data_IF_078011821444
#
_entry.id   IF_078011821444
#
_cell.length_a   1.000
_cell.length_b   1.000
_cell.length_c   1.000
_cell.angle_alpha   90.00
_cell.angle_beta   90.00
_cell.angle_gamma   90.00
#
_symmetry.space_group_name_H-M   'P 1'
#
loop_
_entity.id
_entity.type
_entity.pdbx_description
1 polymer ?
#
# COMPACT_ATOMS: atom_id res chain seq x y z
N UNK A 1 29.24 -53.55 76.07
CA UNK A 1 28.97 -54.84 75.09
C UNK A 1 28.01 -55.34 74.74
N UNK A 2 27.48 -54.79 73.44
CA UNK A 2 28.46 -54.60 72.35
C UNK A 2 27.81 -54.16 70.93
N UNK A 3 28.67 -53.08 70.02
CA UNK A 3 28.65 -52.55 69.17
C UNK A 3 28.06 -53.69 67.79
N UNK A 4 26.95 -53.69 67.58
CA UNK A 4 27.21 -54.41 65.88
C UNK A 4 26.74 -53.67 64.76
N UNK A 5 27.67 -52.58 64.22
CA UNK A 5 26.98 -52.20 62.93
C UNK A 5 27.97 -52.96 61.79
N UNK A 6 26.56 -52.94 60.94
CA UNK A 6 26.59 -54.03 59.23
C UNK A 6 27.28 -53.17 58.51
N UNK A 7 28.80 -52.98 58.00
CA UNK A 7 29.01 -53.03 56.91
C UNK A 7 28.34 -53.45 55.69
N UNK A 8 28.07 -52.38 54.84
CA UNK A 8 27.74 -52.39 53.39
C UNK A 8 28.46 -52.22 52.32
N UNK A 9 29.65 -52.91 51.83
CA UNK A 9 30.41 -52.11 51.19
C UNK A 9 29.77 -53.07 49.61
N UNK A 10 29.17 -52.32 48.61
CA UNK A 10 29.24 -52.56 47.29
C UNK A 10 29.51 -51.35 46.37
N UNK A 11 31.03 -51.70 46.13
CA UNK A 11 31.69 -51.01 45.01
C UNK A 11 30.94 -51.36 43.42
N UNK A 12 30.00 -50.73 43.30
CA UNK A 12 29.05 -50.74 41.82
C UNK A 12 29.46 -49.64 40.72
N UNK A 13 30.95 -50.08 39.78
CA UNK A 13 31.07 -49.75 38.28
C UNK A 13 31.60 -48.32 38.36
N UNK A 14 33.09 -48.69 38.02
CA UNK A 14 33.96 -47.48 37.17
C UNK A 14 32.93 -47.63 35.87
N UNK A 15 32.00 -46.72 35.69
CA UNK A 15 31.66 -46.02 34.74
C UNK A 15 32.25 -45.74 33.49
N UNK A 16 32.97 -46.12 32.76
CA UNK A 16 34.20 -45.66 32.00
C UNK A 16 33.55 -44.13 31.69
N UNK A 17 34.20 -43.19 32.02
CA UNK A 17 33.78 -41.59 31.57
C UNK A 17 33.77 -41.19 29.90
N UNK A 18 35.38 -41.88 29.99
CA UNK A 18 35.87 -41.58 28.77
C UNK A 18 34.49 -41.84 27.84
N UNK A 19 34.22 -42.88 27.58
CA UNK A 19 32.74 -43.35 26.47
C UNK A 19 31.53 -42.18 26.51
N UNK A 20 31.47 -41.62 28.04
CA UNK A 20 30.18 -40.92 27.57
C UNK A 20 30.47 -39.62 27.16
N UNK A 21 31.56 -38.95 27.58
CA UNK A 21 31.99 -37.82 26.88
C UNK A 21 32.04 -37.95 25.17
N UNK A 22 32.62 -38.36 24.98
CA UNK A 22 32.43 -38.84 23.39
C UNK A 22 31.26 -38.59 22.99
N UNK A 23 30.06 -39.34 23.10
CA UNK A 23 28.77 -39.41 22.82
C UNK A 23 28.23 -37.95 22.91
N UNK A 24 28.24 -37.28 24.18
CA UNK A 24 28.07 -35.83 24.00
C UNK A 24 28.92 -34.86 23.19
N UNK A 25 29.82 -35.25 22.71
CA UNK A 25 30.74 -34.60 21.74
C UNK A 25 29.91 -34.75 20.55
N UNK A 26 29.73 -35.93 20.33
CA UNK A 26 29.05 -36.09 18.95
C UNK A 26 27.49 -35.51 18.70
N UNK A 27 26.92 -35.42 19.60
CA UNK A 27 25.60 -35.05 20.16
C UNK A 27 25.58 -33.34 19.43
N UNK A 28 26.80 -32.53 20.46
CA UNK A 28 26.75 -31.41 20.34
C UNK A 28 27.29 -30.83 19.00
N UNK A 29 27.86 -31.44 18.56
CA UNK A 29 28.06 -31.73 17.03
C UNK A 29 26.72 -31.53 15.75
N UNK A 30 26.29 -32.63 16.55
CA UNK A 30 24.98 -32.83 15.64
C UNK A 30 24.42 -31.27 15.57
N UNK A 31 23.85 -30.99 16.77
CA UNK A 31 23.34 -30.03 17.17
C UNK A 31 23.29 -28.73 16.93
N UNK A 32 24.51 -28.54 16.77
CA UNK A 32 25.54 -27.19 15.92
C UNK A 32 25.37 -27.32 14.33
N UNK A 33 25.68 -28.48 14.01
CA UNK A 33 25.72 -28.68 12.29
C UNK A 33 23.61 -28.52 11.74
N UNK A 34 22.78 -29.05 12.87
CA UNK A 34 21.52 -28.60 12.79
C UNK A 34 21.27 -27.10 13.00
N UNK A 35 21.43 -26.48 13.73
CA UNK A 35 21.95 -25.17 14.11
C UNK A 35 22.15 -24.15 12.59
N UNK A 36 23.06 -24.79 12.41
CA UNK A 36 23.85 -23.87 11.40
C UNK A 36 22.73 -23.79 9.94
N UNK A 37 22.37 -25.32 9.72
CA UNK A 37 21.76 -25.62 8.42
C UNK A 37 20.32 -24.84 8.43
N UNK A 38 19.62 -24.91 10.09
CA UNK A 38 18.73 -23.77 9.58
C UNK A 38 18.41 -22.15 10.10
N UNK A 39 19.77 -21.90 10.37
CA UNK A 39 20.54 -20.48 9.63
C UNK A 39 20.46 -19.77 8.62
N UNK A 40 21.54 -21.13 8.13
CA UNK A 40 21.14 -20.81 6.47
C UNK A 40 19.87 -20.55 5.65
N UNK A 41 18.83 -21.75 6.08
CA UNK A 41 17.45 -21.92 5.05
C UNK A 41 17.02 -20.65 5.63
N UNK A 42 16.48 -20.15 7.14
CA UNK A 42 16.15 -19.00 7.21
C UNK A 42 16.86 -17.34 6.32
N UNK A 43 18.05 -17.44 6.40
CA UNK A 43 18.63 -16.70 5.68
C UNK A 43 18.41 -16.30 3.80
N UNK A 44 18.55 -17.31 3.97
CA UNK A 44 18.42 -17.99 1.74
C UNK A 44 16.38 -17.50 1.70
N UNK A 45 15.36 -17.75 2.54
CA UNK A 45 14.11 -17.28 2.94
C UNK A 45 13.91 -16.02 2.59
N UNK A 46 14.77 -15.03 3.86
CA UNK A 46 14.92 -14.06 3.73
C UNK A 46 15.38 -13.46 2.58
N UNK A 47 16.16 -13.74 1.95
CA UNK A 47 17.03 -13.15 0.74
C UNK A 47 15.67 -13.43 -0.84
N UNK A 48 14.96 -14.76 -0.64
CA UNK A 48 13.98 -14.63 -1.49
C UNK A 48 13.12 -13.68 -1.44
N UNK A 49 12.45 -13.45 -0.52
CA UNK A 49 11.52 -12.53 -0.07
C UNK A 49 12.02 -11.41 -0.14
N UNK A 50 13.05 -11.16 -0.05
CA UNK A 50 13.49 -9.17 -0.81
C UNK A 50 13.43 -9.81 -2.24
N UNK A 51 14.39 -10.47 -2.40
CA UNK A 51 14.34 -9.83 -4.18
C UNK A 51 12.94 -10.37 -4.82
N UNK A 52 11.98 -11.33 -4.26
CA UNK A 52 10.36 -11.08 -4.90
C UNK A 52 9.97 -9.50 -4.72
N UNK A 53 10.24 -8.84 -3.30
CA UNK A 53 9.12 -7.89 -3.38
C UNK A 53 10.32 -6.14 -4.16
N UNK A 54 11.63 -6.74 -4.42
CA UNK A 54 12.51 -5.93 -4.90
C UNK A 54 11.83 -5.84 -6.43
N UNK A 55 11.52 -7.00 -7.02
CA UNK A 55 11.05 -7.09 -8.29
C UNK A 55 9.55 -6.49 -8.77
N UNK A 56 8.93 -6.64 -7.58
CA UNK A 56 7.49 -6.22 -7.71
C UNK A 56 7.77 -4.37 -7.73
N UNK A 57 8.28 -4.19 -7.02
CA UNK A 57 8.48 -2.64 -6.53
C UNK A 57 8.91 -2.00 -8.02
N UNK A 58 10.31 -2.84 -8.68
CA UNK A 58 10.40 -2.51 -9.99
C UNK A 58 9.00 -2.65 -11.08
N UNK A 59 8.49 -3.34 -11.06
CA UNK A 59 7.29 -3.62 -12.17
C UNK A 59 6.11 -2.57 -11.67
N UNK A 60 6.61 -2.55 -10.35
CA UNK A 60 4.84 -1.22 -10.31
C UNK A 60 5.27 0.09 -10.80
N UNK A 61 6.54 0.04 -10.33
CA UNK A 61 7.51 1.62 -10.77
C UNK A 61 7.33 1.96 -12.53
N UNK A 62 8.00 0.46 -13.10
CA UNK A 62 7.80 0.88 -14.61
C UNK A 62 6.15 1.05 -15.13
N UNK A 63 4.84 0.38 -14.76
CA UNK A 63 3.88 0.65 -14.54
C UNK A 63 3.46 2.05 -14.42
N UNK A 64 3.89 2.53 -13.29
CA UNK A 64 3.40 4.26 -12.58
C UNK A 64 4.18 4.82 -14.18
N UNK A 65 5.16 4.56 -14.57
CA UNK A 65 6.02 5.32 -15.60
C UNK A 65 5.04 5.12 -16.55
N UNK A 66 4.44 4.10 -16.69
CA UNK A 66 4.41 3.80 -18.42
C UNK A 66 3.17 4.79 -18.71
N UNK A 67 2.29 5.13 -17.37
CA UNK A 67 1.47 5.71 -17.76
C UNK A 67 1.04 7.38 -17.25
N UNK A 68 1.86 7.38 -16.28
CA UNK A 68 2.29 9.20 -16.24
C UNK A 68 3.12 10.21 -17.57
N UNK A 69 2.20 10.85 -18.22
CA UNK A 69 2.86 11.88 -18.80
C UNK A 69 4.59 12.20 -18.61
N UNK A 70 5.12 11.60 -19.36
CA UNK A 70 6.72 11.75 -18.67
C UNK A 70 7.43 12.66 -17.92
N UNK A 71 6.42 14.35 -18.11
CA UNK A 71 6.54 15.38 -17.01
C UNK A 71 6.38 15.52 -15.45
N UNK A 72 5.28 14.52 -15.12
CA UNK A 72 4.85 14.78 -13.89
C UNK A 72 5.18 13.67 -12.89
N UNK A 73 5.45 14.16 -11.30
CA UNK A 73 6.12 12.79 -10.53
C UNK A 73 4.24 11.97 -10.25
N UNK A 74 4.47 10.94 -10.00
CA UNK A 74 3.19 9.69 -10.15
C UNK A 74 2.79 10.14 -9.04
N UNK A 75 1.38 10.11 -9.20
CA UNK A 75 -0.10 10.58 -8.23
C UNK A 75 -0.28 12.20 -8.48
N UNK A 76 0.20 13.06 -9.53
CA UNK A 76 -0.21 13.97 -10.50
C UNK A 76 -1.13 13.95 -11.46
N UNK A 77 -2.31 14.69 -11.59
CA UNK A 77 -2.50 15.13 -12.77
C UNK A 77 -2.06 16.65 -13.04
N UNK A 78 -2.36 16.65 -13.98
CA UNK A 78 -2.33 18.37 -15.11
C UNK A 78 -3.37 18.16 -15.87
N UNK A 79 -4.48 18.49 -15.41
CA UNK A 79 -5.64 18.79 -16.23
C UNK A 79 -5.87 20.25 -17.18
N UNK A 80 -5.56 20.50 -18.63
CA UNK A 80 -5.55 21.21 -19.39
C UNK A 80 -6.92 21.12 -20.36
N UNK A 81 -7.91 22.15 -19.79
CA UNK A 81 -9.03 22.14 -20.23
C UNK A 81 -9.17 23.07 -21.47
N UNK A 82 -9.64 22.72 -22.73
CA UNK A 82 -9.54 23.75 -23.72
C UNK A 82 -11.31 24.32 -23.95
N UNK A 83 -11.45 25.68 -24.25
CA UNK A 83 -12.89 25.39 -25.01
C UNK A 83 -13.65 25.54 -23.80
N UNK A 84 -13.87 26.84 -22.35
CA UNK A 84 -14.14 26.33 -21.21
C UNK A 84 -15.66 27.45 -21.53
N UNK A 85 -15.68 28.08 -22.14
CA UNK A 85 -16.50 28.95 -22.31
C UNK A 85 -17.73 28.42 -23.29
N UNK A 86 -17.39 27.54 -23.92
CA UNK A 86 -18.77 26.57 -25.18
C UNK A 86 -19.13 25.58 -23.57
N UNK A 87 -18.20 24.67 -23.12
CA UNK A 87 -18.63 24.22 -22.20
C UNK A 87 -19.27 24.57 -20.96
N UNK A 88 -19.08 25.65 -20.55
CA UNK A 88 -19.85 26.12 -19.74
C UNK A 88 -21.33 26.15 -20.49
N UNK A 89 -21.42 27.05 -21.70
CA UNK A 89 -22.55 27.29 -22.35
C UNK A 89 -23.42 26.17 -22.56
N UNK A 90 -22.89 25.07 -22.60
CA UNK A 90 -23.67 23.80 -23.43
C UNK A 90 -23.82 22.71 -21.61
N UNK A 91 -23.11 23.44 -20.67
CA UNK A 91 -23.40 22.55 -19.01
C UNK A 91 -22.99 21.22 -19.49
N UNK A 92 -21.62 21.24 -20.16
CA UNK A 92 -20.96 19.91 -20.21
C UNK A 92 -20.46 19.32 -19.30
N UNK A 93 -20.60 18.14 -18.68
CA UNK A 93 -19.79 17.66 -17.70
C UNK A 93 -18.93 17.09 -18.69
N UNK A 94 -17.42 17.61 -17.80
CA UNK A 94 -15.67 17.33 -18.64
C UNK A 94 -15.41 16.46 -17.96
N UNK A 95 -14.63 15.57 -18.55
CA UNK A 95 -14.47 14.27 -17.72
C UNK A 95 -12.95 14.60 -18.57
N UNK A 96 -11.42 14.08 -17.17
CA UNK A 96 -10.19 14.24 -17.54
C UNK A 96 -9.79 12.80 -18.45
N UNK A 97 -8.68 12.60 -18.79
CA UNK A 97 -8.23 10.92 -19.07
C UNK A 97 -8.25 10.50 -17.77
N UNK A 98 -8.33 8.90 -17.67
CA UNK A 98 -7.79 8.29 -16.64
C UNK A 98 -6.26 8.54 -16.17
N UNK A 99 -5.94 8.41 -14.51
CA UNK A 99 -4.80 8.80 -13.91
C UNK A 99 -4.83 7.86 -12.80
N UNK A 100 -3.25 7.50 -12.45
CA UNK A 100 -2.91 6.62 -11.58
C UNK A 100 -2.55 7.64 -10.13
N UNK A 101 -3.17 7.15 -9.23
CA UNK A 101 -3.13 8.06 -7.84
C UNK A 101 -2.42 7.04 -6.96
N UNK A 102 -0.86 6.52 -6.79
CA UNK A 102 -0.58 5.30 -6.43
C UNK A 102 -1.06 3.95 -7.51
N UNK A 103 -1.54 2.93 -6.63
CA UNK A 103 -2.06 1.96 -7.83
C UNK A 103 -3.21 2.69 -7.90
N UNK A 104 -4.06 2.99 -7.88
CA UNK A 104 -5.56 3.71 -7.59
C UNK A 104 -5.99 4.06 -9.08
N UNK A 105 -6.83 3.33 -9.96
CA UNK A 105 -6.87 4.45 -11.29
C UNK A 105 -8.60 5.00 -10.39
N UNK A 106 -7.89 6.75 -11.37
CA UNK A 106 -8.81 7.75 -11.16
C UNK A 106 -9.21 8.16 -12.23
N UNK A 107 -10.71 9.31 -12.07
CA UNK A 107 -10.65 9.90 -13.28
C UNK A 107 -11.54 11.24 -12.64
N UNK A 108 -11.14 12.59 -12.97
CA UNK A 108 -11.61 13.90 -12.44
C UNK A 108 -12.50 14.27 -13.54
N UNK A 109 -13.71 15.05 -13.15
CA UNK A 109 -15.20 15.17 -13.26
C UNK A 109 -15.00 16.89 -13.42
N UNK A 110 -15.41 17.15 -13.83
CA UNK A 110 -15.93 18.98 -13.90
C UNK A 110 -17.27 19.28 -14.40
N UNK A 111 -18.00 19.47 -12.95
CA UNK A 111 -19.57 20.27 -13.91
C UNK A 111 -19.53 21.94 -13.60
N UNK A 112 -19.96 22.54 -14.26
CA UNK A 112 -20.31 24.10 -14.49
C UNK A 112 -22.25 23.78 -13.29
N UNK A 113 -22.39 24.52 -12.99
CA UNK A 113 -23.27 25.18 -12.21
C UNK A 113 -24.75 23.90 -11.42
N UNK A 114 -23.51 23.34 -11.48
CA UNK A 114 -24.73 22.63 -10.52
C UNK A 114 -25.49 22.36 -9.80
N UNK A 115 -25.13 23.44 -8.92
CA UNK A 115 -26.26 23.81 -7.88
C UNK A 115 -26.67 25.34 -7.61
N UNK A 116 -25.94 26.30 -7.86
CA UNK A 116 -26.09 27.40 -8.76
C UNK A 116 -25.32 28.21 -9.70
N UNK A 117 -25.81 28.95 -10.00
CA UNK A 117 -24.88 30.37 -11.12
C UNK A 117 -23.70 30.80 -10.42
N UNK A 118 -22.69 31.07 -11.66
CA UNK A 118 -21.50 31.14 -11.41
C UNK A 118 -20.03 30.02 -10.43
N UNK A 119 -20.89 28.58 -10.33
CA UNK A 119 -20.22 27.65 -9.62
C UNK A 119 -19.77 26.60 -10.46
N UNK A 120 -18.59 26.01 -10.25
CA UNK A 120 -17.50 24.87 -10.39
C UNK A 120 -17.28 23.67 -9.66
N UNK A 121 -18.50 22.70 -9.82
CA UNK A 121 -17.95 21.55 -8.80
C UNK A 121 -17.09 20.57 -9.82
N UNK A 122 -15.86 20.21 -8.97
CA UNK A 122 -14.96 19.49 -9.48
C UNK A 122 -14.15 18.20 -8.36
N UNK A 123 -14.42 17.06 -9.26
CA UNK A 123 -14.77 16.14 -8.56
C UNK A 123 -13.85 14.69 -8.90
N UNK A 124 -13.49 13.92 -8.22
CA UNK A 124 -12.86 12.78 -8.46
C UNK A 124 -13.35 11.41 -8.36
N UNK A 125 -13.74 10.54 -9.74
CA UNK A 125 -13.84 9.08 -9.60
C UNK A 125 -12.76 7.98 -9.08
N UNK A 126 -13.27 7.01 -8.45
CA UNK A 126 -12.36 6.12 -8.71
C UNK A 126 -12.79 5.01 -9.79
N UNK A 127 -11.93 4.76 -11.01
CA UNK A 127 -12.05 4.05 -11.39
C UNK A 127 -11.82 1.91 -11.37
N UNK A 128 -12.02 1.23 -11.87
CA UNK A 128 -11.47 -0.09 -11.76
C UNK A 128 -10.15 -0.21 -12.44
N UNK A 129 -9.32 -0.51 -11.77
CA UNK A 129 -7.91 -0.35 -12.15
C UNK A 129 -7.61 -2.42 -11.94
N UNK A 130 -6.27 -2.17 -13.13
CA UNK A 130 -6.10 -3.53 -13.25
C UNK A 130 -5.35 -4.09 -11.63
N UNK A 131 -4.90 -3.79 -10.72
CA UNK A 131 -4.56 -3.44 -9.35
C UNK A 131 -5.22 -3.53 -8.33
N UNK A 132 -6.85 -3.54 -9.17
CA UNK A 132 -8.11 -3.60 -7.67
C UNK A 132 -7.39 -4.19 -6.24
N UNK A 133 -7.10 -5.75 -6.93
CA UNK A 133 -6.77 -6.79 -5.89
C UNK A 133 -6.03 -6.70 -5.11
N UNK A 134 -4.74 -5.79 -5.37
CA UNK A 134 -3.32 -5.92 -4.64
C UNK A 134 -4.24 -4.27 -3.60
N UNK A 135 -5.08 -3.21 -3.14
CA UNK A 135 -5.23 -2.65 -2.92
C UNK A 135 -5.93 -2.87 -1.40
N UNK A 136 -5.79 -1.60 -0.70
CA UNK A 136 -6.93 -1.32 0.26
C UNK A 136 -7.72 -0.97 0.14
N UNK A 137 -9.19 -1.43 0.50
CA UNK A 137 -10.42 -0.81 0.28
C UNK A 137 -10.99 -0.58 2.00
N UNK A 138 -11.65 0.45 2.49
CA UNK A 138 -12.32 1.57 1.32
C UNK A 138 -11.23 2.43 1.30
N UNK A 139 -10.63 3.16 0.03
CA UNK A 139 -9.93 4.17 -0.11
C UNK A 139 -9.28 5.47 1.30
N UNK A 140 -8.23 5.63 1.54
CA UNK A 140 -7.67 6.10 2.45
C UNK A 140 -6.93 7.41 2.67
N UNK A 141 -6.57 7.54 1.12
CA UNK A 141 -5.72 8.60 1.01
C UNK A 141 -6.48 10.30 1.19
N UNK A 142 -5.03 11.12 1.21
CA UNK A 142 -5.69 12.52 1.36
C UNK A 142 -5.53 12.94 -0.39
N UNK A 143 -6.68 13.32 -0.96
CA UNK A 143 -6.37 14.39 -2.17
C UNK A 143 -6.07 15.62 -1.78
N UNK A 144 -5.61 16.34 -2.94
CA UNK A 144 -5.03 17.81 -2.98
C UNK A 144 -5.67 17.95 -4.36
N UNK A 145 -6.58 18.90 -4.62
CA UNK A 145 -6.94 19.84 -5.92
C UNK A 145 -6.64 20.87 -5.97
N UNK A 146 -5.88 21.42 -7.05
CA UNK A 146 -5.81 22.88 -7.28
C UNK A 146 -6.04 23.61 -8.34
N UNK A 147 -6.57 24.50 -8.51
CA UNK A 147 -6.89 25.22 -9.68
C UNK A 147 -5.84 26.26 -9.95
N UNK A 148 -4.96 25.89 -10.76
CA UNK A 148 -4.41 26.72 -11.53
C UNK A 148 -4.61 27.86 -11.82
N UNK A 149 -4.62 29.15 -11.19
CA UNK A 149 -4.28 30.22 -11.98
C UNK A 149 -3.10 30.76 -13.15
N UNK A 150 -3.21 30.75 -14.39
CA UNK A 150 -2.43 31.00 -15.26
C UNK A 150 -1.52 32.07 -15.11
N UNK A 151 -2.46 33.45 -14.42
CA UNK A 151 -2.16 35.06 -14.75
C UNK A 151 -1.45 35.21 -13.25
N UNK A 152 -1.74 34.60 -12.30
CA UNK A 152 -0.63 34.79 -11.26
C UNK A 152 -0.95 33.56 -10.11
N UNK A 153 0.33 32.86 -10.30
CA UNK A 153 0.67 31.16 -9.50
C UNK A 153 0.38 31.62 -8.00
N UNK A 154 0.63 32.74 -7.51
CA UNK A 154 0.54 32.80 -5.95
C UNK A 154 -0.90 33.38 -5.54
N UNK A 155 -2.38 33.28 -7.00
CA UNK A 155 -3.63 33.18 -6.61
C UNK A 155 -3.83 31.69 -6.98
N UNK A 156 -3.01 30.97 -7.57
CA UNK A 156 -3.71 29.33 -7.13
C UNK A 156 -5.06 28.86 -6.32
N UNK A 157 -5.83 28.31 -6.31
CA UNK A 157 -6.90 28.31 -5.38
C UNK A 157 -6.51 26.54 -5.11
N UNK A 158 -6.12 26.21 -3.73
CA UNK A 158 -5.79 25.03 -3.32
C UNK A 158 -7.24 24.58 -2.46
N UNK A 159 -7.44 23.30 -2.26
CA UNK A 159 -8.10 22.76 -1.34
C UNK A 159 -7.49 21.08 -1.36
N UNK A 160 -7.39 20.90 -0.04
CA UNK A 160 -7.05 19.11 0.51
C UNK A 160 -8.37 18.88 0.95
N UNK A 161 -8.42 17.69 0.09
CA UNK A 161 -9.60 16.52 0.04
C UNK A 161 -8.69 15.90 1.42
N UNK A 162 -9.30 15.54 2.62
CA UNK A 162 -9.73 14.34 3.59
C UNK A 162 -10.68 13.49 3.50
N UNK A 163 -10.35 12.15 3.12
CA UNK A 163 -11.53 11.29 3.00
C UNK A 163 -11.38 11.12 5.20
N UNK A 164 -12.38 11.97 5.35
CA UNK A 164 -12.63 11.51 6.90
C UNK A 164 -13.76 10.25 7.36
N UNK A 165 -13.39 9.93 8.31
CA UNK A 165 -14.43 8.83 8.47
C UNK A 165 -15.57 8.80 8.76
N UNK A 166 -16.40 10.64 8.59
CA UNK A 166 -17.80 10.72 9.03
C UNK A 166 -17.93 10.57 6.66
N UNK A 167 -17.57 11.44 6.27
CA UNK A 167 -17.26 10.94 4.78
C UNK A 167 -17.37 9.82 4.15
N UNK A 168 -16.25 8.51 4.83
CA UNK A 168 -16.85 7.44 4.61
C UNK A 168 -18.41 7.28 4.80
N UNK A 169 -18.84 7.21 6.00
CA UNK A 169 -19.96 6.67 6.60
C UNK A 169 -20.93 7.71 5.64
N UNK A 170 -21.20 8.67 4.86
CA UNK A 170 -22.15 9.60 4.19
C UNK A 170 -22.30 9.01 2.80
N UNK A 171 -20.92 8.50 2.00
CA UNK A 171 -20.55 8.22 0.95
C UNK A 171 -19.81 6.74 0.97
N UNK A 172 -20.15 5.64 1.59
CA UNK A 172 -19.53 4.73 1.79
C UNK A 172 -19.19 3.85 0.21
N UNK A 173 -19.79 4.01 -0.72
CA UNK A 173 -19.97 3.68 -2.55
C UNK A 173 -19.01 4.16 -2.89
N UNK A 174 -19.17 5.46 -2.67
CA UNK A 174 -17.43 6.59 -3.23
C UNK A 174 -16.38 5.57 -3.34
N UNK A 175 -15.49 5.31 -2.28
CA UNK A 175 -14.63 4.34 -1.70
C UNK A 175 -14.27 2.86 -1.52
N UNK A 176 -15.02 2.44 -1.88
CA UNK A 176 -15.01 1.09 -2.20
C UNK A 176 -14.62 0.71 -3.64
N UNK A 177 -14.25 -0.90 -3.28
CA UNK A 177 -13.57 -1.19 -4.59
C UNK A 177 -14.39 -1.15 -5.43
N UNK A 178 -14.30 -0.64 -7.03
CA UNK A 178 -15.30 -0.59 -8.04
C UNK A 178 -15.37 -2.04 -8.34
N UNK A 179 -16.81 -2.30 -8.67
CA UNK A 179 -17.43 -3.53 -8.89
C UNK A 179 -17.24 -3.35 -10.74
N UNK A 180 -18.14 -2.16 -11.25
CA UNK A 180 -17.76 -1.62 -12.51
C UNK A 180 -16.87 -0.79 -12.69
N UNK A 181 -17.20 -0.11 -14.17
CA UNK A 181 -16.31 0.88 -14.67
C UNK A 181 -15.46 1.86 -13.42
N UNK A 182 -16.41 2.25 -12.70
CA UNK A 182 -16.40 3.59 -11.51
C UNK A 182 -17.61 3.33 -10.60
N UNK A 183 -16.80 4.23 -9.39
CA UNK A 183 -18.10 3.87 -8.48
C UNK A 183 -18.78 5.11 -9.08
N UNK A 184 -19.90 5.03 -8.59
CA UNK A 184 -21.36 5.74 -8.88
C UNK A 184 -21.18 7.34 -8.36
N UNK A 185 -20.58 7.63 -7.01
CA UNK A 185 -20.44 8.96 -6.17
C UNK A 185 -18.72 8.82 -6.92
N UNK A 186 -19.01 10.38 -6.49
CA UNK A 186 -17.68 10.73 -6.46
C UNK A 186 -17.47 11.83 -5.40
N UNK A 187 -16.05 11.97 -5.44
CA UNK A 187 -15.61 13.22 -4.18
C UNK A 187 -15.42 14.10 -4.60
N UNK A 188 -15.76 15.41 -4.54
CA UNK A 188 -14.87 16.54 -5.06
C UNK A 188 -15.60 17.96 -4.12
N UNK A 189 -15.29 19.22 -4.70
CA UNK A 189 -15.43 20.79 -3.93
C UNK A 189 -15.91 21.27 -5.10
N UNK A 190 -17.01 22.16 -4.62
CA UNK A 190 -17.59 23.20 -5.48
C UNK A 190 -16.38 24.14 -4.91
N UNK A 191 -16.33 25.51 -5.81
CA UNK A 191 -15.61 26.40 -6.36
C UNK A 191 -16.71 27.50 -6.49
N UNK A 192 -16.79 29.07 -5.73
CA UNK A 192 -17.92 29.52 -5.65
C UNK A 192 -17.03 31.03 -5.41
#
# INVERSE_FOLDING_TARGET
>A
MDKKEFGTTSSLNGIDTTRSRTIWIFFALVIMSIAILLVIRFNQKQKQDNTKKDSELKSIKEILYSYAPLSLPPGQLEWKIKGVEQKIENQEDIYSDPFYVGLYKCQGKIQWNRWNENTVYVSIFIMKGAYDYKLHWPIRYKCTLILLNRINSNNNYKHNLKVTKEYLKKYPSSFERPTELRNDSDMGILFI
#
